data_IF_480835765078
#
_entry.id   IF_480835765078
#
_cell.length_a   1.000
_cell.length_b   1.000
_cell.length_c   1.000
_cell.angle_alpha   90.00
_cell.angle_beta   90.00
_cell.angle_gamma   90.00
#
_symmetry.space_group_name_H-M   'P 1'
#
loop_
_entity.id
_entity.type
_entity.pdbx_description
1 polymer ?
#
# COMPACT_ATOMS: atom_id res chain seq x y z
N UNK A 1 -4.77 16.66 -15.21
CA UNK A 1 -3.94 15.70 -15.39
C UNK A 1 -3.44 14.82 -15.94
N UNK A 2 -1.85 15.32 -16.21
CA UNK A 2 -1.35 14.22 -17.16
C UNK A 2 -0.91 12.96 -16.96
N UNK A 3 -0.63 11.93 -17.89
CA UNK A 3 -0.25 10.95 -17.66
C UNK A 3 1.14 10.90 -16.36
N UNK A 4 2.27 11.96 -17.10
CA UNK A 4 3.24 11.71 -16.11
C UNK A 4 3.64 11.91 -15.06
N UNK A 5 2.48 13.13 -14.48
CA UNK A 5 2.24 13.48 -13.24
C UNK A 5 1.60 12.38 -12.45
N UNK A 6 0.77 11.80 -12.94
CA UNK A 6 -0.17 10.30 -12.39
C UNK A 6 1.33 9.44 -12.36
N UNK A 7 1.73 9.16 -13.06
CA UNK A 7 3.35 8.02 -12.92
C UNK A 7 4.28 8.84 -12.29
N UNK A 8 4.40 9.58 -11.89
CA UNK A 8 5.40 10.54 -10.76
C UNK A 8 4.43 10.55 -9.39
N UNK A 9 3.26 10.28 -9.13
CA UNK A 9 2.20 10.40 -8.13
C UNK A 9 2.79 8.86 -7.90
N UNK A 10 2.42 7.80 -8.47
CA UNK A 10 2.65 6.87 -8.29
C UNK A 10 3.86 5.64 -8.11
N UNK A 11 4.69 6.58 -8.25
CA UNK A 11 5.95 6.09 -8.21
C UNK A 11 6.41 6.36 -6.20
N UNK A 12 6.08 7.65 -6.20
CA UNK A 12 6.15 8.21 -4.14
C UNK A 12 5.40 6.64 -3.64
N UNK A 13 3.77 6.81 -4.07
CA UNK A 13 3.28 6.02 -3.50
C UNK A 13 3.81 4.64 -3.20
N UNK A 14 4.40 4.29 -4.37
CA UNK A 14 4.86 2.91 -5.16
C UNK A 14 6.37 2.27 -3.34
N UNK A 15 7.03 3.57 -3.21
CA UNK A 15 8.19 3.52 -1.93
C UNK A 15 7.20 3.15 -0.67
N UNK A 16 6.28 3.52 -0.43
CA UNK A 16 5.49 3.29 0.76
C UNK A 16 4.86 2.22 0.89
N UNK A 17 4.25 1.34 -0.56
CA UNK A 17 3.95 0.60 -0.13
C UNK A 17 5.10 -0.84 -0.03
N UNK A 18 6.10 -0.95 -0.98
CA UNK A 18 7.25 -1.68 -0.53
C UNK A 18 7.47 -1.22 1.04
N UNK A 19 7.06 -0.55 1.91
CA UNK A 19 7.70 -0.46 3.47
C UNK A 19 6.69 -1.10 3.79
N UNK A 20 5.41 -1.11 3.75
CA UNK A 20 4.98 -1.47 4.29
C UNK A 20 4.59 -3.34 3.47
N UNK A 21 4.85 -3.73 2.82
CA UNK A 21 4.87 -5.10 2.28
C UNK A 21 6.78 -5.74 3.05
N UNK A 22 7.68 -4.60 3.50
CA UNK A 22 8.88 -5.25 4.33
C UNK A 22 8.51 -4.96 5.83
N UNK A 23 7.02 -4.24 6.36
CA UNK A 23 6.55 -4.57 7.51
C UNK A 23 5.59 -5.96 7.83
N UNK A 24 5.21 -6.36 6.36
CA UNK A 24 4.54 -7.83 6.56
C UNK A 24 5.65 -8.91 6.46
N UNK A 25 7.06 -8.88 5.97
CA UNK A 25 7.18 -10.03 5.74
C UNK A 25 8.20 -10.37 7.49
N UNK A 26 8.96 -9.28 8.28
CA UNK A 26 9.41 -9.56 9.72
C UNK A 26 8.48 -9.35 10.63
N UNK A 27 7.10 -10.30 10.24
CA UNK A 27 5.94 -10.84 11.24
C UNK A 27 5.39 -10.09 12.23
N UNK A 28 5.43 -8.70 11.87
CA UNK A 28 5.28 -7.64 13.16
C UNK A 28 4.26 -7.30 13.05
N UNK A 29 3.39 -6.52 11.84
CA UNK A 29 2.18 -5.92 11.96
C UNK A 29 0.83 -6.38 10.80
N UNK A 30 -0.07 -6.92 11.80
CA UNK A 30 -1.25 -7.57 11.86
C UNK A 30 -1.81 -6.41 10.09
N UNK A 31 -1.37 -6.59 8.60
CA UNK A 31 -1.54 -5.36 8.40
C UNK A 31 -3.53 -5.32 7.88
N UNK A 32 -3.82 -6.26 8.18
CA UNK A 32 -5.83 -5.88 8.92
C UNK A 32 -5.82 -5.12 9.49
N UNK A 33 -5.18 -4.43 10.56
CA UNK A 33 -5.06 -3.63 11.46
C UNK A 33 -5.04 -2.17 10.73
N UNK A 34 -4.23 -2.10 9.90
CA UNK A 34 -3.75 -0.61 9.28
C UNK A 34 -5.26 -0.10 8.42
N UNK A 35 -5.31 1.17 8.60
CA UNK A 35 -5.82 2.06 7.76
C UNK A 35 -6.38 2.05 6.52
N UNK A 36 -5.27 2.46 6.04
CA UNK A 36 -5.03 1.76 4.78
C UNK A 36 -5.81 0.76 4.18
N UNK A 37 -5.85 -0.33 4.74
CA UNK A 37 -6.54 -1.73 4.99
C UNK A 37 -8.07 -1.72 5.18
N UNK A 38 -8.65 -0.90 6.21
CA UNK A 38 -10.05 -1.11 6.19
C UNK A 38 -10.54 -0.10 5.58
N UNK A 39 -9.81 0.80 4.83
CA UNK A 39 -10.27 2.05 3.76
C UNK A 39 -10.49 1.42 2.17
N UNK A 40 -10.26 0.60 1.72
CA UNK A 40 -9.28 -0.08 0.78
C UNK A 40 -9.92 -1.56 0.92
N UNK A 41 -10.54 -2.19 1.46
CA UNK A 41 -11.11 -3.53 1.17
C UNK A 41 -11.26 -4.54 -0.29
N UNK A 42 -11.54 -3.93 -0.95
CA UNK A 42 -11.48 -4.31 -2.69
C UNK A 42 -9.91 -4.32 -3.09
N UNK A 43 -9.27 -3.46 -2.39
CA UNK A 43 -7.92 -3.54 -3.32
C UNK A 43 -6.95 -4.03 -1.94
N UNK A 44 -7.14 -4.48 -1.48
CA UNK A 44 -6.44 -5.54 -0.30
C UNK A 44 -7.58 -6.98 0.25
N UNK A 45 -8.18 -7.86 -0.83
CA UNK A 45 -9.14 -9.05 -0.18
C UNK A 45 -8.40 -9.91 0.45
N UNK A 46 -9.04 -10.50 1.60
CA UNK A 46 -8.67 -11.48 2.84
C UNK A 46 -8.68 -12.92 2.22
N UNK A 47 -7.35 -13.23 1.60
CA UNK A 47 -6.93 -14.73 0.77
C UNK A 47 -8.51 -15.57 1.52
#
# INVERSE_FOLDING_TARGET
MSGKKVEESLKEHAKMFAMFASLKLDGGVKMEELPVVCEFPDVFPED
#
